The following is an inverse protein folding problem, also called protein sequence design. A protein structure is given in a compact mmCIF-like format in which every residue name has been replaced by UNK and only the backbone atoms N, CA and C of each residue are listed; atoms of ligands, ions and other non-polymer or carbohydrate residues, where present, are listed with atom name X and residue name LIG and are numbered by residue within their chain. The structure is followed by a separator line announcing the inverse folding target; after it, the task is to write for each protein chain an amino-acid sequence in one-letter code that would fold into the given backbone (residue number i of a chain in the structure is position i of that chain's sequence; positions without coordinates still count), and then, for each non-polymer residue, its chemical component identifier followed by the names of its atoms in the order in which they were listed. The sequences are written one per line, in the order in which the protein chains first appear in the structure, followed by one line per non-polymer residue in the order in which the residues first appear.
data_IF_078163207470
#
_entry.id   IF_078163207470
#
_cell.length_a   1.000
_cell.length_b   1.000
_cell.length_c   1.000
_cell.angle_alpha   90.00
_cell.angle_beta   90.00
_cell.angle_gamma   90.00
#
_symmetry.space_group_name_H-M   'P 1'
#
loop_
_entity.id
_entity.type
_entity.pdbx_description
1 polymer ?
#
# COMPACT_ATOMS: atom_id res chain seq x y z
N UNK A 1 -21.64 -9.27 16.62
CA UNK A 1 -22.54 -8.85 15.49
C UNK A 1 -21.93 -9.47 14.38
N UNK A 2 -20.95 -9.26 13.54
CA UNK A 2 -20.58 -10.31 12.24
C UNK A 2 -20.84 -11.43 12.11
N UNK A 3 -20.53 -12.37 13.64
CA UNK A 3 -20.77 -13.54 13.08
C UNK A 3 -22.06 -13.58 13.48
N UNK A 4 -23.18 -12.98 14.27
CA UNK A 4 -24.09 -13.34 14.44
C UNK A 4 -25.26 -12.89 12.96
N UNK A 5 -24.86 -12.52 11.96
CA UNK A 5 -25.28 -12.33 10.79
C UNK A 5 -25.38 -12.78 9.85
N UNK A 6 -23.82 -13.69 9.87
CA UNK A 6 -23.28 -14.97 9.12
C UNK A 6 -24.23 -16.03 9.50
N UNK A 7 -24.33 -16.66 10.78
CA UNK A 7 -24.76 -17.55 11.42
C UNK A 7 -26.71 -17.34 11.12
N UNK A 8 -27.11 -16.34 10.69
CA UNK A 8 -28.14 -16.13 10.25
C UNK A 8 -28.40 -15.84 8.91
N UNK A 9 -27.83 -16.39 8.37
CA UNK A 9 -27.78 -16.19 6.20
C UNK A 9 -27.30 -15.15 5.81
N UNK A 10 -26.66 -14.02 6.04
CA UNK A 10 -26.15 -13.00 6.12
C UNK A 10 -25.04 -13.76 4.58
N UNK A 11 -25.03 -13.13 3.40
CA UNK A 11 -23.81 -13.15 2.17
C UNK A 11 -22.69 -12.65 2.78
N UNK A 12 -21.59 -12.85 2.87
CA UNK A 12 -20.87 -12.76 3.12
C UNK A 12 -20.03 -11.66 2.34
N UNK A 13 -19.87 -11.83 1.09
CA UNK A 13 -19.45 -10.88 0.00
C UNK A 13 -20.58 -9.84 -1.16
N UNK A 14 -21.61 -9.72 -0.39
CA UNK A 14 -22.65 -8.96 -0.81
C UNK A 14 -22.06 -7.09 -0.82
N UNK A 15 -21.57 -6.86 -1.59
CA UNK A 15 -21.16 -5.31 -2.33
C UNK A 15 -22.28 -4.75 -1.99
N UNK A 16 -21.72 -2.86 -1.43
CA UNK A 16 -22.46 -1.97 -1.73
C UNK A 16 -22.71 -1.64 -3.23
N UNK A 17 -23.37 -0.53 -3.48
CA UNK A 17 -23.54 0.04 -4.47
C UNK A 17 -22.19 0.18 -5.54
N UNK A 18 -21.77 0.80 -4.54
CA UNK A 18 -19.87 1.42 -4.99
C UNK A 18 -18.88 -0.04 -5.22
N UNK A 19 -19.41 -1.33 -4.97
CA UNK A 19 -18.28 -2.42 -4.92
C UNK A 19 -17.28 -2.75 -3.68
N UNK A 20 -18.09 -1.96 -2.51
CA UNK A 20 -17.39 -2.04 -1.23
C UNK A 20 -17.76 -3.05 -1.34
N UNK A 21 -16.91 -4.59 -0.58
CA UNK A 21 -17.64 -5.85 0.25
C UNK A 21 -17.50 -5.21 2.05
N UNK A 22 -18.23 -6.45 2.75
CA UNK A 22 -17.71 -6.49 4.10
C UNK A 22 -16.10 -6.16 4.48
N UNK A 23 -15.10 -7.19 4.20
CA UNK A 23 -14.22 -7.11 4.13
C UNK A 23 -13.59 -5.52 3.58
N UNK A 24 -14.26 -4.83 2.86
CA UNK A 24 -12.78 -3.79 2.52
C UNK A 24 -13.59 -2.86 3.47
N UNK A 25 -14.82 -2.62 3.78
CA UNK A 25 -15.46 -1.76 4.82
C UNK A 25 -14.84 -2.29 6.06
N UNK A 26 -14.73 -3.01 6.63
CA UNK A 26 -13.66 -4.11 8.06
C UNK A 26 -12.42 -3.25 7.86
N UNK A 27 -11.78 -3.41 6.93
CA UNK A 27 -10.44 -3.07 6.66
C UNK A 27 -10.09 -1.52 6.59
N UNK A 28 -11.17 -1.04 5.61
CA UNK A 28 -10.98 0.74 5.90
C UNK A 28 -11.12 1.11 7.38
N UNK A 29 -11.89 0.37 8.21
CA UNK A 29 -12.20 0.55 9.53
C UNK A 29 -11.58 0.45 10.72
N UNK A 30 -10.54 -0.37 10.49
CA UNK A 30 -9.33 -0.90 10.98
C UNK A 30 -9.76 -2.31 12.47
N UNK A 31 -10.82 -2.55 11.56
CA UNK A 31 -11.64 -3.74 12.33
C UNK A 31 -11.46 -5.31 12.39
N UNK A 32 -9.88 -5.16 12.78
CA UNK A 32 -9.47 -6.71 12.81
C UNK A 32 -10.06 -8.03 13.25
N UNK A 33 -10.64 -8.13 14.13
CA UNK A 33 -11.41 -9.16 14.35
C UNK A 33 -12.69 -9.41 13.60
N UNK A 34 -13.23 -8.38 12.81
CA UNK A 34 -14.37 -8.47 12.06
C UNK A 34 -13.58 -9.08 10.87
N UNK A 35 -12.50 -8.52 9.87
CA UNK A 35 -11.63 -9.33 8.97
C UNK A 35 -11.13 -10.37 9.25
N UNK A 36 -10.75 -11.18 9.90
CA UNK A 36 -10.27 -12.21 10.87
C UNK A 36 -11.94 -13.21 10.52
N UNK A 37 -13.02 -12.74 10.96
CA UNK A 37 -14.09 -13.31 11.12
C UNK A 37 -14.80 -13.48 9.43
N UNK A 38 -14.56 -12.40 8.75
CA UNK A 38 -14.67 -12.44 6.95
C UNK A 38 -14.12 -13.63 6.24
N UNK A 39 -12.41 -13.39 6.99
CA UNK A 39 -11.98 -14.27 5.75
C UNK A 39 -12.21 -15.94 6.29
N UNK A 40 -12.36 -16.10 7.35
CA UNK A 40 -12.29 -17.47 7.94
C UNK A 40 -13.56 -17.94 7.23
N UNK A 41 -15.05 -17.38 6.68
CA UNK A 41 -16.17 -17.44 6.45
C UNK A 41 -15.74 -17.13 5.02
N UNK A 42 -15.10 -16.69 4.13
CA UNK A 42 -14.72 -17.02 2.58
C UNK A 42 -15.01 -15.92 1.98
N UNK A 43 -14.48 -14.85 2.68
CA UNK A 43 -14.77 -13.86 1.60
C UNK A 43 -13.56 -13.69 0.59
N UNK A 44 -13.85 -13.18 -0.31
CA UNK A 44 -13.07 -13.62 -1.26
C UNK A 44 -12.00 -11.55 -1.04
N UNK A 45 -10.58 -12.45 -0.69
CA UNK A 45 -9.38 -11.32 -0.13
C UNK A 45 -9.53 -10.26 -1.26
N UNK A 46 -9.54 -10.47 -2.67
CA UNK A 46 -8.72 -9.08 -3.43
C UNK A 46 -10.23 -8.49 -3.98
N UNK A 47 -11.86 -8.55 -3.52
CA UNK A 47 -13.05 -8.34 -3.95
C UNK A 47 -12.69 -6.75 -3.87
N UNK A 48 -12.99 -6.15 -5.14
CA UNK A 48 -12.48 -4.79 -5.78
C UNK A 48 -13.72 -3.82 -5.43
N UNK A 49 -13.59 -2.86 -4.96
CA UNK A 49 -14.27 -2.04 -5.50
C UNK A 49 -14.51 -1.18 -6.93
N UNK A 50 -15.79 -0.86 -7.22
CA UNK A 50 -16.18 0.00 -8.60
C UNK A 50 -14.41 1.02 -9.09
N UNK A 51 -13.84 1.57 -8.07
CA UNK A 51 -12.38 2.62 -8.42
C UNK A 51 -11.89 1.84 -8.43
N UNK A 52 -11.22 0.08 -7.89
CA UNK A 52 -10.48 -1.12 -8.34
C UNK A 52 -9.71 -1.13 -7.23
N UNK A 53 -10.09 -0.36 -5.32
CA UNK A 53 -9.63 -0.62 -4.88
C UNK A 53 -10.04 -1.66 -4.32
N UNK A 54 -8.71 -2.40 -3.43
CA UNK A 54 -8.61 -4.05 -2.96
C UNK A 54 -8.86 -3.40 -1.11
N UNK A 55 -9.34 -4.43 -0.35
CA UNK A 55 -9.34 -4.44 1.02
C UNK A 55 -7.72 -4.30 1.62
N UNK A 56 -6.34 -4.95 0.62
CA UNK A 56 -4.96 -4.48 1.32
C UNK A 56 -4.92 -3.13 0.66
N UNK A 57 -5.32 -2.36 -0.03
CA UNK A 57 -5.25 -0.69 -0.83
C UNK A 57 -5.73 0.10 0.32
N UNK A 58 -6.98 -0.36 0.10
CA UNK A 58 -7.25 0.60 1.68
C UNK A 58 -7.02 0.60 3.47
N UNK A 59 -6.70 -0.54 3.51
CA UNK A 59 -5.79 -1.16 4.66
C UNK A 59 -4.80 -0.13 4.75
N UNK A 60 -3.78 -0.18 4.09
CA UNK A 60 -2.42 0.39 3.51
C UNK A 60 -2.77 2.15 3.51
N UNK A 61 -3.73 2.78 2.64
CA UNK A 61 -4.31 3.92 3.25
C UNK A 61 -4.67 4.42 4.77
N UNK A 62 -5.20 3.81 5.31
CA UNK A 62 -5.97 3.96 6.32
C UNK A 62 -5.05 3.33 7.97
N UNK A 63 -3.59 2.91 6.92
CA UNK A 63 -2.36 2.70 8.39
C UNK A 63 -3.06 1.16 9.24
N UNK A 64 -3.65 0.84 8.47
CA UNK A 64 -4.05 -0.60 9.40
C UNK A 64 -3.02 -1.77 9.17
N UNK A 65 -2.13 -1.60 9.91
CA UNK A 65 -0.79 -2.80 9.33
C UNK A 65 -1.04 -3.98 9.73
N UNK A 66 -1.69 -4.56 11.04
CA UNK A 66 -2.31 -5.62 11.20
C UNK A 66 -3.07 -6.29 10.33
N UNK A 67 -3.84 -5.62 9.44
CA UNK A 67 -4.80 -5.78 8.46
C UNK A 67 -4.13 -5.93 7.49
N UNK A 68 -3.27 -5.28 6.75
CA UNK A 68 -2.41 -5.84 5.74
C UNK A 68 -1.67 -7.08 5.54
N UNK A 69 -0.87 -6.91 6.96
CA UNK A 69 -0.15 -8.50 7.15
C UNK A 69 -0.93 -9.62 7.03
N UNK A 70 -2.57 -9.63 7.51
CA UNK A 70 -3.52 -10.59 7.85
C UNK A 70 -3.75 -11.15 6.10
N UNK A 71 -4.13 -9.69 5.59
CA UNK A 71 -4.35 -10.24 4.25
C UNK A 71 -3.49 -10.66 3.32
N UNK A 72 -2.34 -9.79 3.63
CA UNK A 72 -1.21 -10.79 3.07
C UNK A 72 -0.82 -12.28 2.98
N UNK A 73 -0.98 -12.26 4.33
CA UNK A 73 -0.78 -13.80 4.88
C UNK A 73 -1.97 -14.72 4.24
N UNK A 74 -3.59 -14.18 3.97
CA UNK A 74 -4.54 -15.28 3.29
C UNK A 74 -4.39 -15.16 1.65
N UNK A 75 -3.31 -14.00 1.26
CA UNK A 75 -3.27 -14.48 -0.33
C UNK A 75 -3.22 -12.90 -1.26
N UNK A 76 -3.52 -12.05 -0.43
CA UNK A 76 -3.94 -11.18 -0.90
C UNK A 76 -2.80 -10.30 -1.99
N UNK A 77 -3.27 -9.99 -3.10
CA UNK A 77 -2.40 -9.81 -4.38
C UNK A 77 -1.90 -8.62 -3.53
N UNK A 78 -0.19 -8.42 -3.72
CA UNK A 78 0.34 -7.42 -2.83
C UNK A 78 0.73 -5.98 -4.11
N UNK A 79 0.43 -6.20 -5.51
CA UNK A 79 0.70 -5.17 -6.23
C UNK A 79 -0.76 -4.85 -7.07
N UNK A 80 -2.30 -5.11 -6.90
CA UNK A 80 -2.99 -5.00 -6.95
C UNK A 80 -2.77 -3.67 -6.93
N UNK A 81 -3.61 -3.20 -8.73
CA UNK A 81 -3.22 -1.46 -8.81
C UNK A 81 -5.13 -0.75 -8.97
N UNK A 82 -4.92 0.29 -8.16
CA UNK A 82 -6.05 0.95 -8.29
C UNK A 82 -6.35 1.57 -9.91
N UNK A 83 -7.62 1.92 -9.98
CA UNK A 83 -7.94 2.70 -11.14
C UNK A 83 -6.57 3.90 -11.99
N UNK A 84 -6.18 4.77 -10.73
CA UNK A 84 -5.32 5.40 -10.73
C UNK A 84 -3.93 4.87 -10.80
N UNK A 85 -3.34 3.87 -11.19
CA UNK A 85 -2.87 2.86 -11.21
C UNK A 85 -1.50 2.71 -10.00
N UNK A 86 -2.18 3.39 -8.64
CA UNK A 86 -1.71 3.44 -7.54
C UNK A 86 -1.61 2.00 -6.38
N UNK A 87 -0.35 1.24 -6.60
CA UNK A 87 -0.50 0.22 -5.97
C UNK A 87 -0.78 0.07 -4.22
N UNK A 88 -0.76 -0.61 -3.40
CA UNK A 88 -0.82 -0.56 -1.64
C UNK A 88 0.30 0.59 -1.51
N UNK A 89 1.52 -0.57 -1.95
CA UNK A 89 2.77 -0.10 -1.28
C UNK A 89 3.15 1.35 -1.75
N UNK A 90 2.76 2.00 -2.92
CA UNK A 90 2.60 3.45 -3.29
C UNK A 90 2.19 4.43 -2.90
N UNK A 91 0.39 4.12 -2.41
CA UNK A 91 -0.18 4.82 -1.13
C UNK A 91 0.17 4.68 0.48
N UNK A 92 0.85 3.65 0.70
CA UNK A 92 1.84 3.74 2.33
C UNK A 92 2.63 4.24 2.23
N UNK A 93 3.75 4.28 0.82
CA UNK A 93 4.56 5.55 0.91
C UNK A 93 4.45 6.88 0.61
N UNK A 94 3.21 7.17 0.04
CA UNK A 94 3.18 8.59 -0.42
C UNK A 94 2.83 9.20 0.96
N UNK A 95 1.69 8.28 2.24
CA UNK A 95 1.18 8.71 3.19
C UNK A 95 2.09 8.44 4.53
N UNK A 96 3.56 7.91 4.31
CA UNK A 96 4.14 8.03 5.45
C UNK A 96 3.86 6.97 6.27
N UNK A 97 3.11 5.74 5.87
CA UNK A 97 2.89 4.91 6.84
C UNK A 97 3.87 3.46 6.78
N UNK A 98 4.98 3.78 7.76
CA UNK A 98 6.04 3.28 7.90
C UNK A 98 5.56 1.34 8.23
N UNK A 99 4.92 1.27 9.42
CA UNK A 99 4.21 -0.01 10.02
C UNK A 99 3.69 -0.99 8.71
N UNK A 100 2.94 -0.50 7.75
CA UNK A 100 2.48 -1.16 6.40
C UNK A 100 3.12 -0.82 5.36
N UNK A 101 4.47 -0.07 5.33
CA UNK A 101 5.67 -0.41 4.22
C UNK A 101 5.83 -1.78 4.56
N UNK A 102 6.42 -1.66 5.96
CA UNK A 102 7.65 -2.97 6.26
C UNK A 102 6.53 -4.24 5.86
N UNK A 103 5.17 -4.01 6.47
CA UNK A 103 4.24 -5.49 5.97
C UNK A 103 4.34 -5.85 4.69
N UNK A 104 3.97 -4.85 3.65
CA UNK A 104 3.91 -5.27 2.03
C UNK A 104 5.49 -5.43 1.77
N UNK A 105 7.14 -5.01 2.21
CA UNK A 105 7.82 -4.98 1.48
C UNK A 105 8.29 -6.99 1.86
N UNK A 106 7.99 -7.16 2.97
CA UNK A 106 7.98 -8.86 3.06
C UNK A 106 7.96 -9.89 1.78
N UNK A 107 6.36 -9.41 1.43
CA UNK A 107 6.07 -10.00 0.01
C UNK A 107 6.51 -9.74 -1.08
N UNK A 108 7.80 -8.71 -1.63
CA UNK A 108 8.73 -8.30 -2.63
C UNK A 108 7.66 -7.83 -3.37
N UNK A 109 6.65 -6.36 -3.17
CA UNK A 109 6.28 -6.18 -4.32
C UNK A 109 7.09 -5.44 -5.29
N UNK A 110 6.26 -5.20 -6.17
CA UNK A 110 7.15 -4.76 -7.48
C UNK A 110 7.28 -3.11 -7.36
N UNK A 111 9.05 -2.41 -7.29
CA UNK A 111 9.37 -1.32 -6.71
C UNK A 111 9.83 -0.50 -8.06
N UNK A 112 9.38 -0.85 -9.39
CA UNK A 112 9.70 -0.32 -10.70
C UNK A 112 8.70 1.11 -11.03
N UNK A 113 8.58 1.61 -11.96
CA UNK A 113 7.87 2.58 -12.41
C UNK A 113 6.09 1.49 -12.57
N UNK A 114 4.97 2.50 -11.31
CA UNK A 114 3.89 2.57 -11.91
C UNK A 114 3.07 3.38 -13.21
N UNK A 115 2.09 3.02 -13.49
CA UNK A 115 1.17 3.16 -14.54
C UNK A 115 1.39 4.41 -14.34
N UNK A 116 1.16 5.04 -13.13
CA UNK A 116 0.75 7.03 -12.96
C UNK A 116 2.35 7.35 -13.37
N UNK A 117 3.32 6.70 -13.80
CA UNK A 117 4.84 7.50 -14.07
C UNK A 117 5.43 7.72 -12.79
N UNK A 118 5.27 7.20 -11.50
CA UNK A 118 6.02 7.30 -10.32
C UNK A 118 6.05 6.09 -9.89
N UNK A 119 7.45 5.60 -8.76
CA UNK A 119 7.57 4.80 -7.95
C UNK A 119 7.28 4.84 -6.47
N UNK A 120 7.03 4.08 -5.69
CA UNK A 120 6.97 4.51 -4.63
C UNK A 120 8.03 4.85 -3.72
N UNK A 121 9.31 4.80 -4.60
CA UNK A 121 10.66 5.55 -4.21
C UNK A 121 10.95 7.41 -4.56
N UNK A 122 9.58 7.20 -5.32
CA UNK A 122 9.29 8.91 -5.68
C UNK A 122 8.49 9.60 -4.72
N UNK A 123 7.33 8.52 -4.35
CA UNK A 123 6.29 9.73 -3.28
C UNK A 123 7.34 9.10 -2.14
N UNK A 124 7.97 8.31 -1.31
CA UNK A 124 8.62 8.27 -0.41
C UNK A 124 9.58 9.62 -0.11
N UNK A 125 10.15 10.21 -1.29
CA UNK A 125 11.02 11.25 -1.66
C UNK A 125 10.63 12.21 -1.63
N UNK A 126 9.31 12.61 -2.71
CA UNK A 126 8.23 13.65 -2.85
C UNK A 126 7.94 14.43 -1.26
N UNK A 127 8.16 13.46 -0.28
CA UNK A 127 7.22 13.84 0.86
C UNK A 127 7.62 13.39 1.76
N UNK A 128 9.11 13.06 1.85
CA UNK A 128 10.14 13.21 3.06
C UNK A 128 10.09 12.38 3.99
N UNK A 129 9.88 11.37 3.86
CA UNK A 129 9.62 10.05 4.48
C UNK A 129 10.98 9.12 4.38
N UNK A 130 11.82 9.65 5.00
CA UNK A 130 13.61 9.58 5.52
C UNK A 130 13.30 7.68 5.72
N UNK A 131 12.50 7.04 6.57
CA UNK A 131 12.68 5.71 7.27
C UNK A 131 12.04 5.10 5.94
N UNK A 132 10.88 5.53 5.36
CA UNK A 132 10.53 4.64 4.06
C UNK A 132 11.69 4.71 2.99
N UNK A 133 12.10 5.93 2.57
CA UNK A 133 13.19 5.52 1.53
C UNK A 133 14.14 4.85 2.10
N UNK A 134 14.73 4.75 3.37
CA UNK A 134 15.64 3.85 3.94
C UNK A 134 15.45 2.06 3.42
N UNK A 135 13.61 1.91 4.17
CA UNK A 135 13.29 0.81 3.76
C UNK A 135 13.21 0.37 1.88
N UNK A 136 12.81 0.80 1.52
CA UNK A 136 12.65 1.03 -0.28
C UNK A 136 13.97 0.68 -0.73
N UNK A 137 15.04 1.57 0.00
CA UNK A 137 16.36 0.79 -0.77
C UNK A 137 17.41 -0.34 0.05
N UNK A 138 16.91 -0.62 0.59
CA UNK A 138 17.36 -1.76 1.58
C UNK A 138 16.41 -2.87 0.82
N UNK A 139 15.57 -3.07 0.03
CA UNK A 139 14.71 -4.00 -0.73
C UNK A 139 14.71 -3.53 -2.11
N UNK A 140 15.95 -3.14 -2.56
CA UNK A 140 16.17 -2.71 -3.83
C UNK A 140 15.35 -1.81 -4.81
N UNK A 141 14.65 -0.93 -4.03
CA UNK A 141 14.52 0.33 -5.32
C UNK A 141 15.92 0.69 -6.10
N UNK A 142 15.68 1.23 -6.49
CA UNK A 142 16.12 2.02 -7.58
C UNK A 142 16.42 3.35 -7.68
N UNK A 143 17.79 4.08 -6.84
CA UNK A 143 17.50 5.73 -6.93
C UNK A 143 18.03 6.43 -7.97
N UNK A 144 18.45 5.98 -8.65
CA UNK A 144 18.25 6.46 -10.02
C UNK A 144 17.45 6.55 -10.97
N UNK A 145 16.29 6.08 -10.91
CA UNK A 145 14.70 5.53 -11.54
C UNK A 145 14.53 7.40 -12.00
N UNK A 146 14.10 7.20 -13.08
CA UNK A 146 13.04 8.36 -12.86
C UNK A 146 11.53 8.33 -13.42
N UNK A 147 11.11 9.31 -12.86
CA UNK A 147 9.17 9.50 -13.27
C UNK A 147 9.23 9.73 -14.32
N UNK A 148 7.81 9.96 -14.66
CA UNK A 148 7.23 10.45 -16.08
C UNK A 148 8.12 12.10 -16.90
N UNK A 149 7.65 12.64 -15.46
CA UNK A 149 8.38 14.28 -15.80
C UNK A 149 10.03 13.94 -15.77
N UNK A 150 10.77 12.84 -15.64
CA UNK A 150 11.87 12.78 -15.77
C UNK A 150 12.86 13.17 -14.30
N UNK A 151 12.12 13.19 -12.96
CA UNK A 151 13.09 13.61 -12.20
C UNK A 151 13.50 12.16 -11.61
N UNK A 152 14.47 12.45 -10.37
CA UNK A 152 14.64 11.10 -10.09
C UNK A 152 14.03 11.25 -8.45
N UNK A 153 14.16 10.18 -7.36
CA UNK A 153 13.69 10.63 -6.04
C UNK A 153 14.49 11.55 -5.25
N UNK A 154 15.32 11.71 -5.57
CA UNK A 154 16.42 12.59 -5.19
C UNK A 154 16.00 14.17 -5.27
N UNK A 155 15.88 14.24 -6.64
CA UNK A 155 15.49 15.96 -7.36
C UNK A 155 14.23 16.14 -6.63
N UNK A 156 13.23 14.72 -6.53
CA UNK A 156 11.96 15.18 -5.83
C UNK A 156 11.92 15.97 -4.43
N UNK A 157 13.14 15.34 -3.94
CA UNK A 157 13.01 15.66 -2.33
C UNK A 157 14.21 17.32 -2.23
N UNK A 158 15.26 17.01 -3.27
CA UNK A 158 15.54 18.88 -3.21
C UNK A 158 14.16 19.85 -3.51
N UNK A 159 13.35 19.54 -4.34
CA UNK A 159 12.66 20.53 -4.61
C UNK A 159 11.77 20.71 -3.88
N UNK A 160 11.18 19.88 -3.14
CA UNK A 160 10.28 19.33 -1.86
C UNK A 160 11.07 20.02 -0.88
N UNK A 161 12.01 20.06 -0.82
CA UNK A 161 12.99 20.61 0.75
C UNK A 161 12.92 19.58 1.71
N UNK A 162 12.73 19.02 1.24
CA UNK A 162 13.32 17.58 2.31
C UNK A 162 14.19 17.10 2.62
N UNK A 163 15.19 17.86 2.89
CA UNK A 163 17.13 17.76 3.26
C UNK A 163 17.58 16.73 3.06
N UNK A 164 16.85 15.79 4.75
CA UNK A 164 17.44 14.94 4.91
C UNK A 164 17.48 13.55 4.12
N UNK A 165 15.95 13.52 3.27
CA UNK A 165 15.97 12.59 2.57
C UNK A 165 17.13 12.91 0.87
N UNK A 166 17.11 14.17 0.41
CA UNK A 166 17.86 14.35 -0.50
C UNK A 166 19.34 14.18 -0.02
N UNK A 167 20.07 14.42 0.96
CA UNK A 167 21.12 14.45 1.66
C UNK A 167 21.92 12.52 1.75
N UNK A 168 20.79 11.88 2.34
CA UNK A 168 20.33 10.20 2.09
C UNK A 168 20.70 9.83 1.00
N UNK A 169 19.21 10.05 0.30
CA UNK A 169 20.00 10.09 -1.22
C UNK A 169 21.20 10.11 -2.01
N UNK A 170 21.21 11.04 -2.05
CA UNK A 170 23.13 11.44 -2.64
C UNK A 170 24.00 10.94 -1.94
N UNK A 171 24.29 10.76 -0.59
CA UNK A 171 25.16 9.80 0.09
C UNK A 171 24.88 8.35 -0.22
N UNK A 172 23.97 7.79 -0.76
CA UNK A 172 23.59 6.72 -1.38
C UNK A 172 24.36 6.17 -2.74
N UNK A 173 24.13 7.12 -3.41
CA UNK A 173 24.49 7.69 -4.79
C UNK A 173 25.85 7.13 -5.25
N UNK A 174 26.86 7.80 -3.92
CA UNK A 174 27.78 7.99 -4.14
C UNK A 174 29.00 6.46 -3.60
N UNK A 175 28.02 5.68 -3.18
CA UNK A 175 28.71 4.03 -2.48
C UNK A 175 28.30 3.31 -3.38
N UNK A 176 27.76 3.03 -4.87
CA UNK A 176 27.73 2.54 -6.04
C UNK A 176 28.66 2.92 -7.11
#
# INVERSE_FOLDING_TARGET
MVHLLIKHGAKINTCMKDGASPLFIASQNGHLRAVQTLLSHGAVVDQRRLDGATPLWIAAQMNHAAIARLLLKVGAAVDNIRRDGATPLFKACHKGHVDVVEELLKYKPCLSLLPNGESALHAASLFGHLNIVKLLLHSGADPKLKNSDGATPKELAVESKHKLVAEYLYQTLLKK
#
